data_IF_074676030324
#
_entry.id   IF_074676030324
#
_cell.length_a   1.000
_cell.length_b   1.000
_cell.length_c   1.000
_cell.angle_alpha   90.00
_cell.angle_beta   90.00
_cell.angle_gamma   90.00
#
_symmetry.space_group_name_H-M   'P 1'
#
loop_
_entity.id
_entity.type
_entity.pdbx_description
1 polymer ?
#
# COMPACT_ATOMS: atom_id res chain seq x y z
N UNK A 1 22.59 18.32 26.61
CA UNK A 1 21.31 18.65 26.01
C UNK A 1 21.00 17.87 24.38
N UNK A 2 20.19 16.98 24.83
CA UNK A 2 19.85 16.50 23.34
C UNK A 2 19.52 17.19 22.45
N UNK A 3 19.56 17.08 21.24
CA UNK A 3 18.63 18.38 20.21
C UNK A 3 17.55 17.73 21.03
N UNK A 4 16.69 19.41 20.57
CA UNK A 4 14.92 19.30 20.77
C UNK A 4 15.25 18.98 18.62
N UNK A 5 13.69 17.89 18.88
CA UNK A 5 13.65 17.65 17.21
C UNK A 5 13.10 18.95 16.86
N UNK A 6 13.65 18.79 15.05
CA UNK A 6 13.01 20.43 14.88
C UNK A 6 11.80 19.85 14.09
N UNK A 7 11.00 20.46 14.90
CA UNK A 7 9.66 20.44 14.13
C UNK A 7 9.75 20.33 12.50
N UNK A 8 9.95 21.08 11.94
CA UNK A 8 9.98 20.88 10.75
C UNK A 8 10.86 19.31 10.18
N UNK A 9 11.41 18.62 11.12
CA UNK A 9 12.66 17.57 10.43
C UNK A 9 11.19 16.10 10.89
N UNK A 10 10.04 16.82 11.81
CA UNK A 10 9.29 15.42 12.06
C UNK A 10 8.42 15.61 11.07
N UNK A 11 7.48 16.86 10.62
CA UNK A 11 6.85 16.90 9.61
C UNK A 11 7.16 15.87 7.86
N UNK A 12 8.76 16.43 7.47
CA UNK A 12 9.21 15.44 6.09
C UNK A 12 9.08 14.48 6.57
N UNK A 13 9.18 14.09 7.84
CA UNK A 13 9.59 12.22 7.95
C UNK A 13 8.18 11.87 7.61
N UNK A 14 7.11 12.76 8.62
CA UNK A 14 5.93 12.05 8.41
C UNK A 14 5.72 11.90 6.67
N UNK A 15 5.66 13.20 5.77
CA UNK A 15 5.08 13.01 4.75
C UNK A 15 5.96 12.17 4.17
N UNK A 16 6.68 11.68 3.86
CA UNK A 16 8.05 10.67 3.55
C UNK A 16 7.52 9.23 3.92
N UNK A 17 6.97 9.43 5.21
CA UNK A 17 6.59 8.10 5.97
C UNK A 17 5.24 7.33 5.32
N UNK A 18 4.12 8.40 5.26
CA UNK A 18 2.77 8.25 4.74
C UNK A 18 2.63 8.00 3.09
N UNK A 19 3.68 8.87 2.05
CA UNK A 19 3.99 8.19 1.34
C UNK A 19 4.78 7.16 0.71
N UNK A 20 5.22 6.54 1.60
CA UNK A 20 6.24 5.23 1.58
C UNK A 20 5.15 4.15 2.45
N UNK A 21 4.51 4.19 3.04
CA UNK A 21 3.39 3.04 3.52
C UNK A 21 2.05 3.01 2.11
N UNK A 22 1.25 4.26 1.86
CA UNK A 22 1.03 4.08 0.56
C UNK A 22 1.35 3.59 -0.63
N UNK A 23 2.62 3.77 -0.89
CA UNK A 23 3.24 2.82 -2.17
C UNK A 23 3.29 1.40 -1.49
N UNK A 24 3.43 1.25 -0.58
CA UNK A 24 3.52 0.01 -0.41
C UNK A 24 2.40 -0.77 0.15
N UNK A 25 1.34 0.00 0.25
CA UNK A 25 -0.08 -1.27 -0.20
C UNK A 25 -0.26 -1.07 -1.28
N UNK A 26 -0.28 0.23 -2.38
CA UNK A 26 -0.21 -0.28 -3.45
C UNK A 26 -0.03 -1.50 -3.98
N UNK A 27 1.80 -1.62 -3.99
CA UNK A 27 3.15 -2.19 -4.70
C UNK A 27 2.20 -3.74 -3.93
N UNK A 28 1.31 -3.82 -2.77
CA UNK A 28 0.78 -5.42 -2.32
C UNK A 28 -0.43 -5.77 -2.63
N UNK A 29 -1.48 -4.74 -3.38
CA UNK A 29 -2.61 -4.85 -3.82
C UNK A 29 -2.48 -5.56 -5.37
N UNK A 30 -1.28 -4.64 -5.95
CA UNK A 30 -1.62 -5.04 -7.59
C UNK A 30 -0.74 -6.39 -7.51
N UNK A 31 0.09 -6.90 -6.41
CA UNK A 31 1.07 -7.82 -6.62
C UNK A 31 -0.38 -9.21 -6.57
N UNK A 32 -1.20 -8.91 -5.57
CA UNK A 32 -2.36 -10.06 -4.98
C UNK A 32 -3.24 -10.15 -6.56
N UNK A 33 -3.79 -8.67 -6.78
CA UNK A 33 -4.43 -8.55 -8.01
C UNK A 33 -4.09 -9.34 -9.38
N UNK A 34 -2.40 -9.56 -9.66
CA UNK A 34 -2.01 -10.05 -10.51
C UNK A 34 -2.14 -11.33 -10.51
N UNK A 35 -1.48 -11.75 -9.61
CA UNK A 35 -2.12 -13.53 -9.10
C UNK A 35 -3.42 -13.94 -8.94
N UNK A 36 -4.25 -13.33 -9.31
CA UNK A 36 -5.79 -13.78 -9.11
C UNK A 36 -6.19 -13.38 -10.71
N UNK A 37 -5.23 -12.29 -11.70
CA UNK A 37 -5.78 -12.09 -12.86
C UNK A 37 -5.15 -13.62 -14.15
N UNK A 38 -3.81 -14.01 -13.55
CA UNK A 38 -3.21 -15.25 -14.42
C UNK A 38 -3.82 -16.49 -13.37
N UNK A 39 -4.58 -16.49 -12.49
CA UNK A 39 -5.37 -17.91 -12.38
C UNK A 39 -5.71 -18.97 -13.57
N UNK A 40 -5.43 -19.88 -13.69
CA UNK A 40 -5.72 -20.48 -14.67
C UNK A 40 -5.95 -21.98 -13.82
N UNK A 41 -7.42 -23.30 -14.58
CA UNK A 41 -7.49 -23.72 -13.53
C UNK A 41 -8.80 -23.74 -12.34
N UNK A 42 -8.86 -24.58 -11.23
CA UNK A 42 -9.65 -24.28 -10.66
C UNK A 42 -9.67 -22.84 -9.85
N UNK A 43 -10.74 -22.34 -10.10
CA UNK A 43 -11.91 -21.34 -9.70
C UNK A 43 -11.69 -20.24 -10.61
N UNK A 44 -11.25 -20.83 -11.29
CA UNK A 44 -10.90 -19.42 -12.91
C UNK A 44 -11.93 -19.00 -13.90
N UNK A 45 -12.66 -19.75 -13.35
CA UNK A 45 -14.41 -19.19 -13.70
C UNK A 45 -14.91 -18.33 -12.72
N UNK A 46 -14.72 -17.80 -11.96
CA UNK A 46 -14.66 -16.68 -10.71
C UNK A 46 -14.19 -15.69 -11.34
N UNK A 47 -14.44 -14.37 -11.40
CA UNK A 47 -14.26 -13.45 -11.50
C UNK A 47 -12.80 -12.97 -10.78
N UNK A 48 -11.29 -12.52 -10.75
CA UNK A 48 -11.14 -11.98 -9.98
C UNK A 48 -11.24 -10.84 -9.19
N UNK A 49 -10.52 -10.82 -7.74
CA UNK A 49 -10.98 -10.23 -7.01
C UNK A 49 -10.27 -8.60 -6.56
N UNK A 50 -10.84 -7.44 -6.24
CA UNK A 50 -9.77 -6.55 -6.76
C UNK A 50 -10.01 -5.46 -4.41
N UNK A 51 -8.93 -5.06 -4.61
CA UNK A 51 -9.02 -4.50 -3.16
C UNK A 51 -9.65 -3.04 -3.30
N UNK A 52 -10.42 -2.97 -2.50
CA UNK A 52 -11.28 -1.69 -2.47
C UNK A 52 -10.85 -0.44 -1.36
N UNK A 53 -10.72 0.57 -1.96
CA UNK A 53 -10.15 1.42 -0.69
C UNK A 53 -10.77 2.18 -0.32
N UNK A 54 -11.63 2.27 1.47
CA UNK A 54 -12.20 2.79 2.66
C UNK A 54 -11.70 3.92 3.02
N UNK A 55 -12.04 5.17 2.82
CA UNK A 55 -11.30 6.23 3.34
C UNK A 55 -11.50 6.59 5.21
N UNK A 56 -11.53 5.35 5.48
CA UNK A 56 -11.57 5.31 7.33
C UNK A 56 -9.75 5.61 7.35
#
# INVERSE_FOLDING_TARGET
>A
MPPATDQNTVEEQKVRATAWFESLRDQICAAFEAIEDELTGTYADRPAGRFERTSW
#
